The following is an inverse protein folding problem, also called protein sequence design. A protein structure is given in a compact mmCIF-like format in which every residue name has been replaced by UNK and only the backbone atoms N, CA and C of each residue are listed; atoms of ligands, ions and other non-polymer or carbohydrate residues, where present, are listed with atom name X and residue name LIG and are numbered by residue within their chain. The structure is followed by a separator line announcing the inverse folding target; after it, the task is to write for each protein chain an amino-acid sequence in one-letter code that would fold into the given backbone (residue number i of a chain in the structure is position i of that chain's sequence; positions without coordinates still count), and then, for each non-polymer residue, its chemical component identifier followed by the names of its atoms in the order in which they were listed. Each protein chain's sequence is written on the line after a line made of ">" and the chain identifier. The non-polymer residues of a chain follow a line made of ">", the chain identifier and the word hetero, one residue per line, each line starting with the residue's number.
data_IF_974762863753
#
_entry.id   IF_974762863753
#
_cell.length_a   1.000
_cell.length_b   1.000
_cell.length_c   1.000
_cell.angle_alpha   90.00
_cell.angle_beta   90.00
_cell.angle_gamma   90.00
#
_symmetry.space_group_name_H-M   'P 1'
#
loop_
_entity.id
_entity.type
_entity.pdbx_description
1 polymer ?
#
# COMPACT_ATOMS: atom_id res chain seq x y z
N UNK A 1 -16.44 -17.45 -5.77
CA UNK A 1 -15.41 -16.61 -5.25
C UNK A 1 -15.53 -15.86 -3.87
N UNK A 2 -14.55 -15.56 -2.71
CA UNK A 2 -15.15 -14.90 -1.67
C UNK A 2 -14.38 -13.80 -1.66
N UNK A 3 -14.30 -13.10 -0.26
CA UNK A 3 -13.54 -11.43 -0.49
C UNK A 3 -12.21 -11.82 -0.22
N UNK A 4 -11.70 -12.68 -0.06
CA UNK A 4 -9.98 -12.69 -0.07
C UNK A 4 -9.63 -12.84 -1.19
N UNK A 5 -10.40 -13.65 -2.16
CA UNK A 5 -10.23 -13.86 -3.61
C UNK A 5 -10.19 -12.38 -4.04
N UNK A 6 -11.19 -11.63 -3.75
CA UNK A 6 -11.08 -10.16 -4.49
C UNK A 6 -10.46 -9.15 -3.88
N UNK A 7 -10.77 -8.94 -2.65
CA UNK A 7 -9.19 -8.57 -1.95
C UNK A 7 -7.84 -8.42 -2.73
N UNK A 8 -7.63 -9.85 -3.06
CA UNK A 8 -6.29 -9.94 -3.91
C UNK A 8 -6.10 -9.64 -4.89
N UNK A 9 -7.33 -9.97 -5.90
CA UNK A 9 -7.42 -9.38 -7.02
C UNK A 9 -7.20 -7.50 -7.26
N UNK A 10 -8.15 -7.26 -6.27
CA UNK A 10 -8.19 -5.36 -6.50
C UNK A 10 -7.32 -4.69 -5.58
N UNK A 11 -6.64 -5.51 -4.78
CA UNK A 11 -5.12 -4.87 -4.41
C UNK A 11 -4.22 -4.75 -5.35
N UNK A 12 -4.01 -5.77 -6.08
CA UNK A 12 -2.82 -5.10 -7.38
C UNK A 12 -2.90 -4.05 -8.02
N UNK A 13 -4.28 -3.12 -8.39
CA UNK A 13 -4.62 -2.39 -8.93
C UNK A 13 -3.72 -0.83 -8.06
N UNK A 14 -4.18 -0.68 -7.36
CA UNK A 14 -3.55 0.24 -6.52
C UNK A 14 -1.82 -0.07 -6.41
N UNK A 15 -1.32 -1.11 -6.10
CA UNK A 15 -0.07 -0.84 -6.33
C UNK A 15 0.34 -1.03 -7.63
N UNK A 16 0.23 -1.58 -8.64
CA UNK A 16 0.55 -1.57 -10.05
C UNK A 16 0.40 -0.18 -10.56
N UNK A 17 -1.11 0.47 -10.05
CA UNK A 17 -1.18 1.57 -10.97
C UNK A 17 -0.28 3.01 -10.75
N UNK A 18 -0.06 2.91 -8.91
CA UNK A 18 0.97 4.24 -8.58
C UNK A 18 1.93 4.20 -9.08
N UNK A 19 2.89 2.83 -9.27
CA UNK A 19 3.95 3.26 -9.79
C UNK A 19 4.22 3.21 -11.56
N UNK A 20 2.85 3.31 -11.97
CA UNK A 20 2.65 3.78 -13.46
C UNK A 20 2.33 5.04 -13.77
N UNK A 21 1.71 5.66 -12.38
CA UNK A 21 1.11 6.74 -12.48
C UNK A 21 2.24 8.05 -12.41
N UNK A 22 3.15 7.83 -11.18
CA UNK A 22 4.37 8.22 -11.13
C UNK A 22 5.43 8.28 -12.43
N UNK A 23 5.55 7.23 -12.72
CA UNK A 23 6.65 7.04 -13.84
C UNK A 23 5.56 8.20 -15.10
N UNK A 24 4.62 8.04 -15.57
CA UNK A 24 3.63 9.65 -16.11
C UNK A 24 3.77 10.58 -15.83
N UNK A 25 3.93 10.85 -14.25
CA UNK A 25 3.76 12.21 -14.05
C UNK A 25 5.25 12.18 -14.15
N UNK A 26 6.07 12.32 -14.22
CA UNK A 26 7.64 12.30 -14.10
C UNK A 26 7.91 12.61 -16.16
N UNK A 27 7.59 11.81 -16.61
CA UNK A 27 7.33 11.91 -18.02
C UNK A 27 6.37 13.44 -18.31
N UNK A 28 5.07 13.74 -17.53
CA UNK A 28 4.88 15.17 -18.06
C UNK A 28 5.20 15.90 -17.40
N UNK A 29 5.91 16.18 -16.48
CA UNK A 29 6.56 17.30 -16.26
C UNK A 29 8.29 17.26 -16.88
N UNK A 30 8.96 16.51 -17.14
CA UNK A 30 9.81 16.30 -17.59
C UNK A 30 9.87 16.99 -19.25
N UNK A 31 8.98 16.71 -20.03
CA UNK A 31 9.00 17.14 -21.72
C UNK A 31 7.80 18.10 -21.29
N UNK A 32 7.36 19.33 -20.25
CA UNK A 32 7.02 19.98 -19.74
C UNK A 32 5.33 20.03 -20.57
N UNK A 33 4.89 19.13 -20.90
CA UNK A 33 3.30 18.45 -21.24
C UNK A 33 2.25 18.45 -20.70
N UNK A 34 1.32 19.52 -20.77
CA UNK A 34 -0.26 20.15 -20.28
C UNK A 34 -0.97 18.56 -20.53
N UNK A 35 -1.02 17.98 -21.88
CA UNK A 35 -1.53 16.71 -22.38
C UNK A 35 -1.97 15.64 -21.27
N UNK A 36 -0.49 15.40 -21.01
CA UNK A 36 0.29 14.38 -20.44
C UNK A 36 -0.10 14.60 -18.55
N UNK A 37 0.23 15.73 -18.32
CA UNK A 37 -0.08 16.14 -16.70
C UNK A 37 -1.74 15.87 -16.77
N UNK A 38 -2.34 16.00 -17.51
CA UNK A 38 -3.91 15.81 -17.46
C UNK A 38 -3.84 14.31 -17.31
N UNK A 39 -3.69 13.78 -18.35
CA UNK A 39 -3.59 11.94 -18.12
C UNK A 39 -3.14 11.89 -17.55
N UNK A 40 -1.94 12.14 -16.75
CA UNK A 40 -1.35 11.31 -15.24
C UNK A 40 -2.52 11.98 -13.85
N UNK A 41 -2.82 12.90 -13.72
CA UNK A 41 -3.92 13.28 -12.92
C UNK A 41 -4.80 12.52 -13.35
N UNK A 42 -5.44 12.34 -13.98
CA UNK A 42 -6.82 11.69 -14.34
C UNK A 42 -6.64 9.89 -14.08
N UNK A 43 -5.48 9.65 -14.31
CA UNK A 43 -4.96 7.76 -13.87
C UNK A 43 -4.66 8.15 -12.27
N UNK A 44 -3.90 9.49 -11.53
CA UNK A 44 -4.12 9.60 -10.15
C UNK A 44 -5.57 9.22 -9.81
N UNK A 45 -6.71 10.25 -10.16
CA UNK A 45 -7.78 9.98 -9.39
C UNK A 45 -8.11 8.63 -9.55
N UNK A 46 -8.20 7.81 -10.99
CA UNK A 46 -8.75 6.68 -11.14
C UNK A 46 -8.07 5.17 -9.82
N UNK A 47 -6.79 5.34 -9.31
CA UNK A 47 -5.72 5.09 -8.46
C UNK A 47 -6.50 4.60 -7.33
N UNK A 48 -6.78 6.05 -7.19
CA UNK A 48 -7.00 6.73 -5.72
C UNK A 48 -8.80 5.56 -5.54
N UNK A 49 -9.19 6.06 -6.79
CA UNK A 49 -10.73 5.64 -6.19
C UNK A 49 -10.73 3.93 -6.50
N UNK A 50 -10.24 2.95 -7.23
CA UNK A 50 -9.75 2.12 -7.25
C UNK A 50 -9.36 1.51 -5.72
N UNK A 51 -8.73 2.02 -4.92
CA UNK A 51 -7.99 1.75 -3.42
C UNK A 51 -9.33 1.55 -2.76
N UNK A 52 -10.62 2.39 -3.22
CA UNK A 52 -12.00 2.08 -2.61
C UNK A 52 -12.47 0.76 -2.18
N UNK A 53 -12.34 0.15 -3.26
CA UNK A 53 -12.87 -1.78 -3.01
C UNK A 53 -12.01 -2.50 -2.61
N UNK A 54 -10.66 -2.04 -2.68
CA UNK A 54 -9.41 -2.58 -2.28
C UNK A 54 -9.36 -3.34 -0.46
N UNK A 55 -9.79 -1.47 -0.29
CA UNK A 55 -9.64 -1.21 1.10
C UNK A 55 -10.85 -2.19 1.90
N UNK A 56 -12.16 -2.32 1.16
CA UNK A 56 -13.71 -2.52 1.58
C UNK A 56 -13.67 -4.39 1.33
N UNK A 57 -12.77 -4.54 1.08
CA UNK A 57 -12.66 -6.48 0.72
C UNK A 57 -11.48 -6.58 2.01
N UNK A 58 -11.09 -5.36 2.45
CA UNK A 58 -9.83 -6.44 3.24
C UNK A 58 -10.30 -6.74 4.96
N UNK A 59 -11.26 -6.12 5.36
CA UNK A 59 -11.96 -6.62 6.74
C UNK A 59 -12.69 -8.13 6.92
N UNK A 60 -13.52 -8.28 5.68
CA UNK A 60 -14.21 -9.44 5.12
C UNK A 60 -12.76 -10.39 4.22
N UNK A 61 -11.47 -10.11 4.45
CA UNK A 61 -10.65 -11.19 3.88
C UNK A 61 -10.14 -11.85 4.80
N UNK A 62 -9.86 -10.52 6.18
CA UNK A 62 -8.86 -10.87 7.28
C UNK A 62 -9.80 -11.97 8.14
N UNK A 63 -11.33 -11.82 7.98
CA UNK A 63 -12.38 -12.65 8.66
C UNK A 63 -12.31 -14.47 8.58
N UNK A 64 -11.57 -14.69 7.16
CA UNK A 64 -11.64 -15.56 6.46
C UNK A 64 -10.40 -16.20 7.15
N UNK A 65 -9.36 -15.37 7.12
CA UNK A 65 -7.95 -16.17 7.10
C UNK A 65 -7.40 -15.80 8.30
N UNK A 66 -8.44 -15.03 9.31
CA UNK A 66 -7.56 -14.93 11.02
C UNK A 66 -7.16 -16.15 11.73
N UNK A 67 -8.10 -17.07 11.64
CA UNK A 67 -8.56 -18.43 12.23
C UNK A 67 -7.83 -19.30 11.35
N UNK A 68 -6.92 -19.14 10.18
CA UNK A 68 -6.20 -20.18 9.68
C UNK A 68 -4.97 -20.82 10.09
N UNK A 69 -4.54 -21.66 9.90
CA UNK A 69 -3.30 -22.85 10.68
C UNK A 69 -1.84 -21.46 10.18
N UNK A 70 -1.23 -20.99 10.98
CA UNK A 70 0.35 -20.43 10.63
C UNK A 70 -0.10 -19.21 9.97
N UNK A 71 -0.73 -18.48 9.88
CA UNK A 71 -1.61 -17.06 10.11
C UNK A 71 -0.99 -16.13 11.61
N UNK A 72 -0.43 -15.57 11.38
CA UNK A 72 -0.22 -14.58 12.63
C UNK A 72 -1.54 -13.24 12.69
N UNK A 73 -2.50 -13.06 13.96
CA UNK A 73 -3.06 -11.82 14.05
C UNK A 73 -2.45 -10.56 13.73
N UNK A 74 -1.33 -10.67 14.73
CA UNK A 74 -0.27 -9.70 14.60
C UNK A 74 -0.02 -8.89 13.43
N UNK A 75 0.46 -9.75 12.38
CA UNK A 75 1.08 -9.57 10.58
C UNK A 75 -0.65 -9.27 10.35
N UNK A 76 -1.31 -9.73 10.32
CA UNK A 76 -2.71 -8.92 10.01
C UNK A 76 -2.58 -7.75 10.84
N UNK A 77 -2.88 -7.31 11.67
CA UNK A 77 -3.70 -6.39 12.56
C UNK A 77 -2.17 -5.26 11.74
N UNK A 78 -0.63 -5.79 11.66
CA UNK A 78 0.11 -4.42 10.81
C UNK A 78 0.19 -4.18 9.64
N UNK A 79 -0.81 -5.19 8.83
CA UNK A 79 -0.97 -5.11 7.49
C UNK A 79 -2.23 -4.01 7.24
N UNK A 80 -3.38 -4.31 8.19
CA UNK A 80 -4.58 -3.63 7.87
C UNK A 80 -4.05 -2.00 8.78
N UNK A 81 -3.18 -1.75 9.51
CA UNK A 81 -2.62 -0.40 9.92
C UNK A 81 -2.64 0.43 9.22
N UNK A 82 -1.20 -0.01 8.39
CA UNK A 82 -0.55 0.64 7.10
C UNK A 82 -1.32 0.25 5.95
N UNK A 83 -2.77 -0.37 5.78
CA UNK A 83 -3.52 -0.35 4.89
C UNK A 83 -4.42 0.74 4.38
N UNK A 84 -5.17 1.08 5.88
CA UNK A 84 -5.76 2.45 6.60
C UNK A 84 -5.14 3.69 5.98
N UNK A 85 -3.71 3.67 6.65
CA UNK A 85 -2.91 4.86 6.54
C UNK A 85 -2.94 4.86 5.06
N UNK A 86 -2.73 4.25 3.96
CA UNK A 86 -1.89 4.61 2.85
C UNK A 86 -3.41 4.86 2.15
N UNK A 87 -4.21 4.41 2.15
CA UNK A 87 -5.92 4.53 1.86
C UNK A 87 -5.90 5.73 2.17
N UNK A 88 -6.35 6.32 3.23
CA UNK A 88 -6.44 7.78 3.48
C UNK A 88 -5.57 8.44 2.91
N UNK A 89 -4.48 8.51 2.84
CA UNK A 89 -3.04 9.14 2.39
C UNK A 89 -3.24 9.49 0.53
N UNK A 90 -3.68 8.06 -0.01
CA UNK A 90 -4.25 8.03 -1.57
C UNK A 90 -4.85 8.61 -2.17
N UNK A 91 -6.18 8.88 -1.10
CA UNK A 91 -7.14 9.35 -1.30
C UNK A 91 -7.21 10.77 -1.43
N UNK A 92 -6.41 11.15 -0.35
CA UNK A 92 -5.89 13.15 -0.04
C UNK A 92 -4.91 13.42 -1.26
N UNK A 93 -4.24 12.30 -2.20
CA UNK A 93 -4.01 12.80 -3.17
C UNK A 93 -4.13 12.47 -4.38
N UNK A 94 -5.15 11.99 -4.47
CA UNK A 94 -6.64 11.46 -5.88
C UNK A 94 -7.33 13.25 -5.70
N UNK A 95 -8.13 13.17 -4.44
CA UNK A 95 -8.19 14.80 -4.42
C UNK A 95 -8.03 15.93 -4.67
N UNK A 96 -6.28 15.82 -4.40
CA UNK A 96 -5.43 17.47 -5.12
C UNK A 96 -5.34 16.80 -6.31
N UNK A 97 -5.35 15.50 -7.02
CA UNK A 97 -4.96 15.47 -8.44
C UNK A 97 -6.25 15.87 -9.04
N UNK A 98 -7.38 15.55 -8.34
CA UNK A 98 -8.52 15.89 -9.34
C UNK A 98 -8.75 17.63 -9.13
N UNK A 99 -8.40 18.33 -7.91
CA UNK A 99 -7.97 19.94 -7.67
C UNK A 99 -7.36 20.87 -8.58
N UNK A 100 -6.15 19.51 -9.04
CA UNK A 100 -5.19 20.24 -10.19
C UNK A 100 -5.81 20.35 -11.93
N UNK A 101 -6.69 18.89 -12.00
CA UNK A 101 -7.44 18.53 -13.50
C UNK A 101 -8.28 19.79 -13.64
N UNK A 102 -9.19 20.12 -12.49
CA UNK A 102 -9.97 21.36 -12.34
C UNK A 102 -9.42 23.03 -12.67
N UNK A 103 -8.74 23.15 -11.40
CA UNK A 103 -7.91 24.57 -11.47
C UNK A 103 -7.06 25.05 -11.98
N UNK A 104 -6.56 23.76 -12.97
CA UNK A 104 -5.47 23.98 -13.86
C UNK A 104 -6.12 24.37 -14.93
N UNK A 105 -7.05 24.45 -15.21
CA UNK A 105 -7.78 24.99 -16.15
C UNK A 105 -7.92 26.96 -16.35
N UNK A 106 -7.74 27.46 -15.10
CA UNK A 106 -8.10 28.53 -14.81
C UNK A 106 -7.27 28.70 -14.57
N UNK A 107 -6.03 28.23 -13.65
CA UNK A 107 -5.07 29.15 -13.20
C UNK A 107 -3.56 28.11 -13.91
N UNK A 108 -2.75 27.91 -14.89
CA UNK A 108 -1.94 27.70 -15.13
C UNK A 108 -0.51 27.00 -13.78
N UNK A 109 -0.57 28.42 -13.36
CA UNK A 109 0.21 28.42 -12.12
C UNK A 109 0.12 27.59 -11.39
N UNK A 110 -1.33 27.50 -10.50
CA UNK A 110 -1.76 26.43 -9.65
C UNK A 110 -1.82 25.10 -10.36
N UNK A 111 -2.18 24.63 -11.38
CA UNK A 111 -2.62 23.68 -11.60
C UNK A 111 -1.18 23.00 -12.25
N UNK A 112 0.47 23.53 -12.22
CA UNK A 112 1.29 23.02 -12.42
C UNK A 112 2.41 23.14 -10.74
N UNK A 113 1.99 23.92 -10.12
CA UNK A 113 2.60 23.65 -8.93
C UNK A 113 1.20 22.55 -8.09
N UNK A 114 0.24 22.78 -8.10
CA UNK A 114 -0.25 20.96 -7.59
C UNK A 114 0.09 19.96 -8.49
N UNK A 115 0.43 20.20 -9.55
CA UNK A 115 1.05 18.48 -10.44
C UNK A 115 2.25 17.91 -9.98
N UNK A 116 3.31 19.26 -9.42
CA UNK A 116 4.41 18.62 -8.65
C UNK A 116 3.76 18.60 -7.23
N UNK A 117 2.96 19.07 -6.17
CA UNK A 117 2.61 18.03 -5.19
C UNK A 117 2.16 16.73 -5.61
N UNK A 118 0.72 16.64 -6.17
CA UNK A 118 0.77 15.12 -6.34
C UNK A 118 1.83 13.95 -6.64
N UNK A 119 2.93 14.72 -7.85
CA UNK A 119 3.57 13.65 -7.86
C UNK A 119 4.33 13.76 -5.98
N UNK A 120 4.88 14.47 -5.48
CA UNK A 120 5.87 14.07 -4.60
C UNK A 120 4.51 13.45 -3.40
N UNK A 121 3.13 13.61 -2.99
CA UNK A 121 2.42 12.45 -2.98
C UNK A 121 2.54 11.62 -3.50
N UNK A 122 2.38 11.09 -4.66
CA UNK A 122 2.62 9.61 -4.98
C UNK A 122 4.11 9.04 -4.78
N UNK A 123 5.02 9.46 -5.16
CA UNK A 123 6.12 9.21 -4.02
C UNK A 123 5.95 8.38 -2.99
N UNK A 124 5.64 9.50 -1.93
CA UNK A 124 5.35 8.91 -0.66
C UNK A 124 4.00 7.88 -0.45
N UNK A 125 3.08 8.15 -0.95
CA UNK A 125 1.96 7.29 -1.18
C UNK A 125 2.24 5.80 -1.48
N UNK A 126 2.93 5.93 -2.71
CA UNK A 126 3.47 4.72 -3.34
C UNK A 126 4.68 3.89 -2.62
N UNK A 127 5.61 4.56 -1.48
CA UNK A 127 5.98 3.95 -0.61
C UNK A 127 4.94 3.53 0.88
N UNK A 128 4.51 4.35 0.75
CA UNK A 128 3.00 3.38 2.35
C UNK A 128 2.34 2.26 1.35
N UNK A 129 1.75 2.24 -0.27
CA UNK A 129 1.29 1.32 -0.71
C UNK A 129 2.01 -0.10 -0.55
N UNK A 130 3.54 0.55 -0.94
CA UNK A 130 3.94 -0.59 -1.51
C UNK A 130 4.82 -1.58 0.12
N UNK A 131 4.86 -0.77 1.07
CA UNK A 131 4.98 -1.09 2.44
C UNK A 131 4.26 -2.10 3.01
N UNK A 132 2.42 -1.13 2.98
CA UNK A 132 1.17 -2.39 2.93
C UNK A 132 1.85 -3.84 2.04
N UNK A 133 1.78 -3.80 0.90
CA UNK A 133 1.78 -5.01 0.13
C UNK A 133 3.25 -5.97 0.80
N UNK A 134 3.93 -5.53 1.32
CA UNK A 134 5.39 -5.97 1.45
C UNK A 134 4.63 -7.05 3.64
N UNK A 135 3.61 -6.41 4.35
CA UNK A 135 3.37 -6.80 5.46
C UNK A 135 2.46 -7.62 4.54
N UNK A 136 1.59 -7.28 3.68
CA UNK A 136 0.84 -8.26 3.60
C UNK A 136 1.00 -9.63 2.85
N UNK A 137 2.09 -9.75 2.36
CA UNK A 137 3.08 -10.86 1.37
C UNK A 137 3.57 -11.52 2.73
N UNK A 138 3.89 -10.91 3.74
CA UNK A 138 3.92 -11.79 5.29
C UNK A 138 2.86 -12.57 5.94
N UNK A 139 2.06 -12.15 5.47
CA UNK A 139 0.70 -13.11 6.30
C UNK A 139 0.40 -14.54 5.82
N UNK A 140 1.12 -14.70 4.53
CA UNK A 140 1.37 -16.10 3.41
C UNK A 140 2.62 -16.48 3.95
N UNK A 141 3.36 -15.76 3.61
CA UNK A 141 4.77 -16.79 2.79
C UNK A 141 5.98 -15.98 4.36
N UNK A 142 6.29 -17.25 4.73
CA UNK A 142 6.72 -17.65 5.91
C UNK A 142 8.29 -17.11 5.87
N UNK A 143 8.83 -17.84 4.54
CA UNK A 143 10.39 -17.18 3.25
C UNK A 143 10.60 -15.62 4.21
N UNK A 144 9.71 -15.17 3.77
CA UNK A 144 10.10 -13.26 3.99
C UNK A 144 9.74 -12.68 5.31
N UNK A 145 9.38 -13.11 6.39
CA UNK A 145 9.49 -12.96 7.54
C UNK A 145 10.44 -12.90 8.29
N UNK A 146 11.86 -13.07 7.99
CA UNK A 146 13.31 -13.44 8.49
C UNK A 146 12.94 -14.69 9.41
N UNK A 147 14.35 -15.33 9.05
CA UNK A 147 14.83 -16.28 10.33
C UNK A 147 15.18 -15.77 11.04
N UNK A 148 14.26 -15.31 11.98
CA UNK A 148 14.72 -15.38 13.93
C UNK A 148 14.78 -16.38 14.08
N UNK A 149 15.77 -17.80 13.68
CA UNK A 149 16.07 -19.00 14.32
C UNK A 149 16.60 -18.47 15.44
N UNK A 150 15.76 -18.16 16.62
CA UNK A 150 15.96 -18.36 17.61
C UNK A 150 16.99 -19.43 18.14
N UNK A 151 17.96 -19.80 17.66
CA UNK A 151 18.76 -20.82 18.52
C UNK A 151 18.22 -20.55 20.08
N UNK A 152 17.68 -21.62 20.31
CA UNK A 152 17.25 -21.61 21.82
C UNK A 152 18.76 -22.93 22.70
N UNK A 153 19.24 -22.48 23.46
CA UNK A 153 20.65 -23.14 23.86
C UNK A 153 19.93 -24.53 24.42
N UNK A 154 20.72 -25.40 24.03
CA UNK A 154 20.09 -26.90 24.18
C UNK A 154 19.89 -26.72 25.87
N UNK A 155 18.93 -27.16 26.66
CA UNK A 155 18.58 -27.27 27.89
C UNK A 155 19.46 -27.95 28.54
N UNK A 156 20.39 -27.37 29.11
CA UNK A 156 21.47 -27.69 30.02
C UNK A 156 20.63 -28.35 31.50
N UNK A 157 21.31 -29.96 31.31
CA UNK A 157 20.80 -30.36 32.68
C UNK A 157 21.34 -29.89 33.87
N UNK A 158 20.78 -29.19 34.46
CA UNK A 158 21.00 -28.69 35.70
C UNK A 158 19.68 -29.20 37.08
N UNK A 159 19.73 -30.58 36.97
CA UNK A 159 19.48 -30.74 38.25
C UNK A 159 20.30 -32.81 39.13
N UNK A 160 21.13 -32.10 39.44
CA UNK A 160 21.78 -33.09 40.54
C UNK A 160 22.74 -32.52 41.65
N UNK A 161 21.98 -32.14 42.69
CA UNK A 161 22.26 -31.84 43.73
C UNK A 161 21.33 -31.89 44.87
N UNK A 162 21.01 -32.97 45.21
CA UNK A 162 20.28 -32.78 46.35
C UNK A 162 19.95 -34.46 46.72
N UNK A 163 20.91 -35.25 47.50
CA UNK A 163 20.50 -36.29 48.71
C UNK A 163 21.60 -37.25 49.38
N UNK A 164 21.87 -36.83 50.70
CA UNK A 164 22.57 -37.49 51.53
C UNK A 164 24.60 -37.40 51.33
#
# INVERSE_FOLDING_TARGET
>A
MNAAHWHLILNHIPLVGIGFVILLMIIALARKSPELKNVAQIFTVIVALWAIPSYLTGEPAEEIVEDMPGISEDSIHEHEEFAEKAFIFIEVVGGIALIALIGGRFNKKLGNTLAVVTLVGLIAGGGLIAWTANLGGKIHHQEIRGEKTALSPPAGDANKEDND
#
